data_IF_307112475174
#
_entry.id   IF_307112475174
#
_cell.length_a   1.000
_cell.length_b   1.000
_cell.length_c   1.000
_cell.angle_alpha   90.00
_cell.angle_beta   90.00
_cell.angle_gamma   90.00
#
_symmetry.space_group_name_H-M   'P 1'
#
loop_
_entity.id
_entity.type
_entity.pdbx_description
1 polymer ?
#
# COMPACT_ATOMS: atom_id res chain seq x y z
N UNK A 1 43.79 3.02 -31.36
CA UNK A 1 41.59 3.15 -32.08
C UNK A 1 41.68 3.11 -30.42
N UNK A 2 41.19 4.18 -29.76
CA UNK A 2 40.59 4.07 -28.60
C UNK A 2 39.92 5.14 -28.22
N UNK A 3 38.79 4.09 -28.32
CA UNK A 3 36.64 5.11 -27.64
C UNK A 3 36.70 3.72 -27.18
N UNK A 4 36.70 3.85 -25.94
CA UNK A 4 35.73 3.36 -24.74
C UNK A 4 35.32 4.87 -24.14
N UNK A 5 33.50 5.06 -24.58
CA UNK A 5 32.55 5.26 -23.51
C UNK A 5 31.70 5.20 -23.65
N UNK A 6 31.44 4.00 -22.65
CA UNK A 6 30.32 3.49 -21.65
C UNK A 6 29.15 4.50 -21.80
N UNK A 7 27.85 4.05 -22.12
CA UNK A 7 26.84 4.33 -21.98
C UNK A 7 26.11 4.47 -20.58
N UNK A 8 25.73 5.69 -20.40
CA UNK A 8 24.95 6.34 -19.36
C UNK A 8 24.29 5.67 -18.67
N UNK A 9 24.57 4.63 -17.56
CA UNK A 9 23.14 3.85 -16.83
C UNK A 9 23.30 4.62 -15.88
N UNK A 10 22.35 4.96 -14.65
CA UNK A 10 21.90 6.02 -13.74
C UNK A 10 22.36 4.80 -12.48
N UNK A 11 23.46 5.30 -11.57
CA UNK A 11 23.73 4.47 -10.59
C UNK A 11 22.35 4.23 -9.59
N UNK A 12 22.22 2.90 -9.29
CA UNK A 12 21.34 2.35 -8.26
C UNK A 12 21.71 2.53 -7.23
N UNK A 13 21.19 3.84 -7.19
CA UNK A 13 21.33 3.99 -5.24
C UNK A 13 21.10 3.53 -4.16
N UNK A 14 20.90 3.22 -3.57
CA UNK A 14 20.34 2.15 -2.83
C UNK A 14 19.27 3.21 -1.90
N UNK A 15 17.96 2.40 -1.95
CA UNK A 15 16.73 3.42 -1.42
C UNK A 15 17.19 3.91 0.08
N UNK A 16 17.34 5.04 -0.21
CA UNK A 16 17.54 5.67 1.60
C UNK A 16 16.25 5.06 2.63
N UNK A 17 16.61 4.57 3.60
CA UNK A 17 15.40 4.49 4.80
C UNK A 17 14.21 5.10 4.55
N UNK A 18 14.32 5.88 4.30
CA UNK A 18 13.20 7.38 4.02
C UNK A 18 12.25 6.54 2.76
N UNK A 19 12.76 6.19 1.86
CA UNK A 19 12.40 5.87 0.77
C UNK A 19 11.68 4.38 0.76
N UNK A 20 12.26 3.25 1.64
CA UNK A 20 11.67 2.19 2.33
C UNK A 20 10.36 2.41 3.27
N UNK A 21 10.51 3.51 3.90
CA UNK A 21 9.29 3.74 4.70
C UNK A 21 8.34 4.36 3.84
N UNK A 22 8.35 5.14 2.92
CA UNK A 22 7.67 5.40 2.02
C UNK A 22 6.95 4.21 1.35
N UNK A 23 7.88 3.51 0.81
CA UNK A 23 7.09 2.32 0.03
C UNK A 23 6.50 1.26 1.21
N UNK A 24 6.70 1.61 2.06
CA UNK A 24 6.10 0.74 3.48
C UNK A 24 4.50 1.15 3.24
N UNK A 25 4.20 2.48 3.59
CA UNK A 25 3.10 3.20 3.28
C UNK A 25 2.46 3.13 2.00
N UNK A 26 2.93 3.35 1.19
CA UNK A 26 2.16 2.96 -0.14
C UNK A 26 2.08 1.86 -0.62
N UNK A 27 2.36 0.64 0.07
CA UNK A 27 1.87 -0.66 0.23
C UNK A 27 0.94 -0.92 1.12
N UNK A 28 1.07 0.08 2.30
CA UNK A 28 -0.32 -0.24 3.97
C UNK A 28 -1.67 0.33 3.05
N UNK A 29 -1.26 1.31 2.11
CA UNK A 29 -2.05 1.84 1.65
C UNK A 29 -2.97 1.13 0.18
N UNK A 30 -2.45 0.08 0.18
CA UNK A 30 -3.16 -1.04 -1.09
C UNK A 30 -2.86 -0.72 -2.52
N UNK A 31 -1.96 0.09 -3.03
CA UNK A 31 -1.66 0.45 -4.07
C UNK A 31 -0.66 -0.22 -4.74
N UNK A 32 -1.06 -2.22 -5.00
CA UNK A 32 0.03 -2.27 -5.41
C UNK A 32 -1.73 -3.28 -6.53
N UNK A 33 -1.50 -3.21 -7.51
CA UNK A 33 -1.55 -2.83 -9.12
C UNK A 33 -1.92 -2.16 -9.67
N UNK A 34 -1.84 -0.60 -10.18
CA UNK A 34 -3.23 -0.35 -11.52
C UNK A 34 -2.23 -1.24 -12.46
N UNK A 35 -1.33 -2.35 -12.66
CA UNK A 35 -1.27 -3.18 -14.09
C UNK A 35 -2.93 -4.19 -14.40
N UNK A 36 -3.27 -4.58 -12.45
CA UNK A 36 -4.13 -5.10 -12.72
C UNK A 36 -5.61 -5.06 -12.26
N UNK A 37 -5.76 -3.54 -12.35
CA UNK A 37 -6.76 -2.45 -12.25
C UNK A 37 -7.26 -2.41 -13.47
N UNK A 38 -6.34 -2.25 -14.61
CA UNK A 38 -6.79 -1.54 -15.91
C UNK A 38 -7.35 -3.14 -17.07
N UNK A 39 -7.17 -4.02 -16.10
CA UNK A 39 -7.58 -5.40 -16.80
C UNK A 39 -9.26 -5.81 -15.98
N UNK A 40 -9.25 -5.21 -14.81
CA UNK A 40 -10.34 -5.08 -14.05
C UNK A 40 -11.56 -4.25 -14.43
N UNK A 41 -11.16 -3.35 -14.66
CA UNK A 41 -11.70 -2.30 -15.19
C UNK A 41 -12.70 -2.33 -16.30
N UNK A 42 -11.67 -3.07 -17.52
CA UNK A 42 -12.23 -3.28 -18.75
C UNK A 42 -13.21 -4.57 -18.87
N UNK A 43 -12.98 -5.41 -17.66
CA UNK A 43 -13.91 -6.59 -17.43
C UNK A 43 -14.80 -6.33 -16.55
N UNK A 44 -14.79 -4.93 -15.80
CA UNK A 44 -16.74 -4.65 -15.49
C UNK A 44 -16.68 -4.98 -14.51
N UNK A 45 -15.86 -5.41 -13.55
CA UNK A 45 -16.49 -5.90 -12.19
C UNK A 45 -15.72 -5.33 -10.71
N UNK A 46 -15.87 -4.20 -10.71
CA UNK A 46 -15.78 -2.89 -9.65
C UNK A 46 -16.16 -3.42 -7.96
N UNK A 47 -17.31 -4.46 -7.80
CA UNK A 47 -17.49 -5.00 -6.96
C UNK A 47 -16.58 -5.66 -5.63
N UNK A 48 -15.60 -6.69 -6.10
CA UNK A 48 -14.47 -6.89 -5.08
C UNK A 48 -13.79 -5.85 -4.27
N UNK A 49 -13.72 -5.01 -4.73
CA UNK A 49 -12.91 -3.37 -4.21
C UNK A 49 -14.28 -2.91 -3.05
N UNK A 50 -15.21 -3.11 -3.81
CA UNK A 50 -16.38 -2.66 -2.52
C UNK A 50 -16.60 -3.23 -1.41
N UNK A 51 -16.53 -4.40 -1.88
CA UNK A 51 -17.14 -5.72 -0.62
C UNK A 51 -15.71 -5.51 0.19
N UNK A 52 -14.03 -5.74 -0.71
CA UNK A 52 -13.21 -5.35 0.47
C UNK A 52 -13.01 -4.48 1.21
N UNK A 53 -13.29 -3.05 0.68
CA UNK A 53 -13.42 -1.67 1.33
C UNK A 53 -13.96 -1.39 2.63
N UNK A 54 -15.66 -2.33 2.20
CA UNK A 54 -16.80 -2.77 3.43
C UNK A 54 -16.17 -3.60 4.63
N UNK A 55 -15.31 -4.72 4.06
CA UNK A 55 -14.68 -5.40 5.41
C UNK A 55 -13.62 -4.56 5.95
N UNK A 56 -12.85 -4.13 5.35
CA UNK A 56 -11.76 -3.18 5.64
C UNK A 56 -12.18 -2.16 7.05
N UNK A 57 -13.61 -0.90 6.32
CA UNK A 57 -13.70 -0.01 7.31
C UNK A 57 -14.51 -0.85 8.37
N UNK A 58 -15.39 -1.91 8.66
CA UNK A 58 -16.29 -2.66 9.68
C UNK A 58 -14.93 -3.17 10.38
N UNK A 59 -14.00 -4.26 10.10
CA UNK A 59 -13.11 -4.26 10.69
C UNK A 59 -12.08 -3.01 11.83
N UNK A 60 -12.04 -2.14 10.95
CA UNK A 60 -11.44 -1.10 11.59
C UNK A 60 -12.21 -0.23 12.48
N UNK A 61 -13.51 -0.03 12.46
CA UNK A 61 -14.32 0.58 13.62
C UNK A 61 -14.54 -0.83 14.66
N UNK A 62 -14.51 -1.96 14.39
CA UNK A 62 -14.85 -3.07 15.14
C UNK A 62 -13.22 -3.07 16.30
N UNK A 63 -12.07 -2.57 15.78
CA UNK A 63 -10.65 -2.90 16.56
C UNK A 63 -11.03 -1.67 17.04
N UNK A 64 -11.50 -0.09 16.67
CA UNK A 64 -11.28 1.00 17.53
C UNK A 64 -12.18 0.73 18.53
N UNK A 65 -13.64 0.22 18.26
CA UNK A 65 -14.44 0.36 19.88
C UNK A 65 -13.84 -1.35 20.84
N UNK A 66 -13.32 -2.25 20.41
CA UNK A 66 -12.48 -2.85 21.20
C UNK A 66 -11.36 -2.06 22.08
N UNK A 67 -10.30 -1.51 21.29
CA UNK A 67 -9.69 -0.75 22.09
C UNK A 67 -10.10 0.48 23.00
N UNK A 68 -10.91 1.03 22.66
CA UNK A 68 -11.95 1.97 23.59
C UNK A 68 -12.76 1.12 25.04
N UNK A 69 -13.27 0.43 24.63
CA UNK A 69 -14.13 -0.32 25.82
C UNK A 69 -13.01 -1.11 26.65
N UNK A 70 -11.86 -1.50 26.50
CA UNK A 70 -10.73 -1.95 26.82
C UNK A 70 -10.13 -0.87 27.85
N UNK A 71 -9.29 0.11 27.20
CA UNK A 71 -9.34 1.21 28.11
C UNK A 71 -10.03 2.12 29.15
N UNK A 72 -11.62 1.85 28.55
CA UNK A 72 -12.46 2.12 29.64
C UNK A 72 -12.35 1.51 30.66
N UNK A 73 -12.66 -0.19 30.57
CA UNK A 73 -12.50 -1.10 31.99
C UNK A 73 -11.18 -1.29 32.54
N UNK A 74 -9.80 -0.31 32.53
CA UNK A 74 -8.75 -0.41 32.88
C UNK A 74 -8.87 0.78 33.64
N UNK A 75 -9.82 1.72 33.38
CA UNK A 75 -10.05 3.07 34.23
C UNK A 75 -11.02 2.96 35.41
N UNK A 76 -11.51 1.91 35.38
CA UNK A 76 -12.52 1.75 36.46
C UNK A 76 -12.29 0.67 37.69
#
# INVERSE_FOLDING_TARGET
MTEQQQDNQPQRRRPGILKIIQSILAGAFGVQSNRRREEDFRSGNALPYIIAGVIFTAGFVITIALIVRWVLSTQS
#
